data_IF_373632005456
#
_entry.id   IF_373632005456
#
_cell.length_a   1.000
_cell.length_b   1.000
_cell.length_c   1.000
_cell.angle_alpha   90.00
_cell.angle_beta   90.00
_cell.angle_gamma   90.00
#
_symmetry.space_group_name_H-M   'P 1'
#
loop_
_entity.id
_entity.type
_entity.pdbx_description
1 polymer ?
#
# COMPACT_ATOMS: atom_id res chain seq x y z
N UNK A 1 -0.59 -16.48 -8.74
CA UNK A 1 -1.44 -15.99 -10.54
C UNK A 1 -0.53 -14.49 -10.66
N UNK A 2 -0.87 -14.00 -11.85
CA UNK A 2 0.06 -12.90 -12.05
C UNK A 2 -0.53 -11.87 -12.57
N UNK A 3 -0.91 -11.24 -11.55
CA UNK A 3 -2.49 -10.17 -11.34
C UNK A 3 -1.42 -9.09 -11.66
N UNK A 4 -0.87 -8.89 -11.12
CA UNK A 4 0.37 -7.07 -10.53
C UNK A 4 0.42 -7.16 -12.51
N UNK A 5 1.10 -7.35 -13.01
CA UNK A 5 1.79 -7.33 -14.42
C UNK A 5 0.68 -6.64 -14.96
N UNK A 6 -0.48 -6.82 -15.18
CA UNK A 6 -2.04 -6.19 -16.18
C UNK A 6 -2.04 -4.82 -15.54
N UNK A 7 -0.92 -4.04 -14.86
CA UNK A 7 -1.53 -2.75 -14.88
C UNK A 7 -0.50 -1.96 -14.70
N UNK A 8 -0.62 -0.90 -15.73
CA UNK A 8 0.03 -0.27 -16.39
C UNK A 8 0.49 0.83 -15.52
N UNK A 9 -0.51 1.11 -14.35
CA UNK A 9 -0.26 2.44 -13.07
C UNK A 9 0.00 1.88 -11.72
N UNK A 10 0.73 1.44 -11.19
CA UNK A 10 0.00 0.87 -9.69
C UNK A 10 0.79 2.18 -8.63
N UNK A 11 -0.77 2.26 -8.13
CA UNK A 11 -0.71 3.43 -6.76
C UNK A 11 -0.18 2.67 -5.56
N UNK A 12 0.52 2.19 -4.47
CA UNK A 12 0.30 1.86 -3.16
C UNK A 12 0.14 3.18 -2.30
N UNK A 13 -1.03 2.78 -1.53
CA UNK A 13 -1.17 4.22 -0.57
C UNK A 13 -2.00 3.21 0.77
N UNK A 14 -0.79 4.10 1.79
CA UNK A 14 -0.87 3.72 3.01
C UNK A 14 -0.45 4.57 3.75
N UNK A 15 -1.03 4.11 5.20
CA UNK A 15 -0.73 5.43 6.64
C UNK A 15 -0.35 4.08 7.20
N UNK A 16 0.43 5.34 8.34
CA UNK A 16 1.38 5.14 9.31
C UNK A 16 0.38 4.76 10.60
N UNK A 17 -1.07 5.23 10.45
CA UNK A 17 -2.37 5.12 11.49
C UNK A 17 -2.76 3.82 11.57
N UNK A 18 -2.57 3.35 9.91
CA UNK A 18 -3.49 1.55 9.49
C UNK A 18 -2.90 0.59 10.70
N UNK A 19 -3.85 0.71 12.02
CA UNK A 19 -3.16 -0.47 12.62
C UNK A 19 -3.97 -1.73 12.25
N UNK A 20 -4.45 -2.42 10.87
CA UNK A 20 -5.24 -3.46 10.18
C UNK A 20 -4.36 -4.43 9.63
N UNK A 21 -3.40 -3.87 9.27
CA UNK A 21 -2.44 -4.50 8.19
C UNK A 21 -0.69 -3.82 8.80
N UNK A 22 0.29 -4.65 8.46
CA UNK A 22 1.82 -4.09 8.76
C UNK A 22 1.93 -2.96 7.78
N UNK A 23 2.32 -1.89 7.93
CA UNK A 23 3.19 -0.67 7.34
C UNK A 23 3.83 -1.38 5.90
N UNK A 24 4.75 -2.15 5.91
CA UNK A 24 5.48 -2.43 4.88
C UNK A 24 4.82 -3.43 3.86
N UNK A 25 3.64 -4.27 4.80
CA UNK A 25 2.74 -4.71 4.01
C UNK A 25 1.94 -4.17 2.76
N UNK A 26 1.35 -3.03 3.19
CA UNK A 26 0.47 -2.33 2.19
C UNK A 26 1.27 -1.80 1.47
N UNK A 27 2.42 -1.59 1.79
CA UNK A 27 3.70 -0.85 0.65
C UNK A 27 4.65 -1.84 -0.26
N UNK A 28 4.38 -3.15 -0.31
CA UNK A 28 4.57 -4.09 -0.70
C UNK A 28 6.25 -4.15 -0.35
N UNK A 29 7.07 -3.85 0.91
CA UNK A 29 8.18 -3.56 0.49
C UNK A 29 8.53 -4.46 1.75
N UNK A 30 9.89 -4.49 1.81
CA UNK A 30 10.50 -5.02 3.03
C UNK A 30 10.57 -4.43 4.41
N UNK A 31 10.83 -4.81 5.60
CA UNK A 31 11.03 -4.01 7.21
C UNK A 31 12.31 -4.76 7.54
N UNK A 32 12.86 -3.75 8.42
CA UNK A 32 13.97 -4.04 8.88
C UNK A 32 14.43 -5.52 10.02
N UNK A 33 13.12 -6.10 10.42
CA UNK A 33 12.70 -7.42 10.84
C UNK A 33 12.91 -8.46 9.73
N UNK A 34 11.99 -8.23 8.54
CA UNK A 34 13.10 -8.91 7.69
C UNK A 34 14.25 -9.20 6.57
N UNK A 35 14.96 -8.15 7.00
CA UNK A 35 15.83 -8.44 6.25
C UNK A 35 17.35 -9.37 7.17
N UNK A 36 16.99 -9.22 8.38
CA UNK A 36 17.86 -10.39 9.75
C UNK A 36 17.06 -11.31 10.19
N UNK A 37 15.91 -11.83 9.24
CA UNK A 37 15.45 -13.13 9.77
C UNK A 37 15.83 -14.14 8.56
N UNK A 38 16.17 -14.81 9.30
CA UNK A 38 17.42 -16.10 8.15
C UNK A 38 16.40 -17.57 8.30
N UNK A 39 15.02 -17.63 8.78
CA UNK A 39 14.42 -18.99 9.32
C UNK A 39 13.44 -19.15 7.85
N UNK A 40 12.55 -20.13 7.51
CA UNK A 40 12.08 -20.59 6.73
C UNK A 40 11.12 -19.17 6.35
N UNK A 41 10.63 -18.69 7.78
CA UNK A 41 9.42 -17.87 7.40
C UNK A 41 9.84 -16.59 6.69
N UNK A 42 11.01 -16.15 7.11
CA UNK A 42 12.14 -14.93 6.45
C UNK A 42 12.04 -15.15 4.85
N UNK A 43 12.83 -16.42 4.63
CA UNK A 43 12.27 -16.63 3.15
C UNK A 43 11.45 -16.68 2.12
N UNK A 44 10.43 -17.10 2.99
CA UNK A 44 9.09 -17.30 2.43
C UNK A 44 8.56 -15.93 2.16
N UNK A 45 8.46 -15.43 3.38
CA UNK A 45 7.91 -13.59 2.98
C UNK A 45 9.06 -13.18 1.97
N UNK A 46 10.34 -13.26 2.11
CA UNK A 46 11.00 -12.67 0.34
C UNK A 46 10.96 -12.91 -0.76
N UNK A 47 10.64 -14.26 -0.72
CA UNK A 47 10.05 -14.77 -1.91
C UNK A 47 8.64 -14.18 -2.40
N UNK A 48 7.59 -13.96 -1.07
CA UNK A 48 6.18 -13.75 -1.73
C UNK A 48 6.39 -11.98 -1.99
N UNK A 49 7.15 -11.08 -1.07
CA UNK A 49 7.73 -10.10 -1.72
C UNK A 49 8.44 -9.98 -2.84
N UNK A 50 9.41 -10.23 -3.42
CA UNK A 50 10.19 -10.34 -4.84
C UNK A 50 9.12 -10.85 -6.02
N UNK A 51 8.51 -11.78 -5.64
CA UNK A 51 7.27 -12.20 -6.68
C UNK A 51 6.27 -11.22 -6.89
N UNK A 52 6.01 -10.55 -5.79
CA UNK A 52 4.98 -9.28 -5.91
C UNK A 52 5.30 -8.06 -7.40
N UNK A 53 6.57 -7.56 -6.76
CA UNK A 53 7.63 -6.68 -7.26
C UNK A 53 7.88 -6.97 -8.45
N UNK A 54 8.43 -8.48 -8.81
CA UNK A 54 8.39 -8.76 -10.10
C UNK A 54 7.74 -8.62 -11.14
N UNK A 55 6.37 -8.82 -10.75
CA UNK A 55 4.87 -8.52 -10.97
C UNK A 55 4.98 -7.25 -11.79
N UNK A 56 5.33 -5.97 -10.96
CA UNK A 56 5.27 -4.55 -10.78
C UNK A 56 6.64 -4.39 -11.96
N UNK A 57 7.80 -5.01 -12.32
CA UNK A 57 8.60 -4.76 -12.67
C UNK A 57 8.77 -5.35 -14.16
N UNK A 58 7.73 -6.27 -14.19
CA UNK A 58 7.58 -7.38 -15.29
C UNK A 58 7.12 -6.66 -17.01
N UNK A 59 6.74 -5.48 -16.83
CA UNK A 59 6.41 -4.62 -18.37
C UNK A 59 7.76 -3.49 -18.19
N UNK A 60 8.47 -3.73 -19.34
CA UNK A 60 8.79 -2.20 -19.76
C UNK A 60 8.61 -1.26 -20.66
N UNK A 61 7.00 -1.16 -20.58
CA UNK A 61 6.56 -0.27 -21.18
C UNK A 61 7.33 1.54 -20.55
N UNK A 62 8.18 2.36 -21.48
CA UNK A 62 8.77 3.57 -20.89
C UNK A 62 7.89 4.47 -20.11
N UNK A 63 6.88 3.92 -19.69
CA UNK A 63 5.92 4.82 -18.97
C UNK A 63 4.85 4.29 -17.96
N UNK A 64 5.43 3.38 -17.51
CA UNK A 64 4.76 2.39 -16.24
C UNK A 64 5.13 3.15 -14.74
N UNK A 65 4.32 4.01 -14.04
CA UNK A 65 4.32 4.12 -12.74
C UNK A 65 4.05 3.36 -11.60
N UNK A 66 4.96 3.38 -10.88
CA UNK A 66 4.99 2.67 -9.29
C UNK A 66 5.42 3.77 -8.62
N UNK A 67 4.21 4.07 -7.89
CA UNK A 67 4.22 4.85 -6.48
C UNK A 67 3.72 4.81 -5.40
N UNK A 68 4.31 4.85 -3.91
CA UNK A 68 4.08 4.98 -3.08
C UNK A 68 3.44 6.42 -2.29
N UNK A 69 1.75 6.01 -1.44
CA UNK A 69 2.00 7.21 -1.26
C UNK A 69 1.57 7.22 0.53
N UNK A 70 2.03 7.85 1.27
CA UNK A 70 1.80 7.72 2.69
C UNK A 70 0.39 8.88 2.82
N UNK A 71 -1.07 8.30 3.56
CA UNK A 71 -1.60 9.13 3.87
C UNK A 71 -1.83 9.07 5.07
N UNK A 72 -2.21 10.64 6.02
CA UNK A 72 -1.50 10.59 7.19
C UNK A 72 -3.46 11.36 8.07
N UNK A 73 -3.76 10.63 8.67
CA UNK A 73 -5.13 10.88 8.95
C UNK A 73 -4.61 11.49 10.26
N UNK A 74 -6.06 12.45 10.25
CA UNK A 74 -5.73 12.92 12.22
C UNK A 74 -7.05 12.37 12.47
N UNK A 75 -6.31 11.23 13.40
CA UNK A 75 -6.77 10.76 13.91
C UNK A 75 -7.81 11.46 15.60
N UNK A 76 -7.37 12.68 15.36
CA UNK A 76 -7.56 13.62 16.81
C UNK A 76 -9.42 14.14 16.52
N UNK A 77 -9.87 14.09 15.23
CA UNK A 77 -11.20 14.50 15.53
C UNK A 77 -11.94 13.71 15.15
N UNK A 78 -11.33 12.31 15.51
CA UNK A 78 -12.39 11.05 15.72
C UNK A 78 -12.89 10.81 17.57
N UNK A 79 -13.77 11.24 17.74
CA UNK A 79 -13.57 10.56 19.25
C UNK A 79 -14.12 9.51 19.09
N UNK A 80 -13.79 8.85 20.14
CA UNK A 80 -13.25 7.33 20.88
C UNK A 80 -14.31 6.27 19.97
N UNK A 81 -13.98 6.35 18.81
CA UNK A 81 -14.80 4.59 18.20
C UNK A 81 -14.14 3.55 18.29
N UNK A 82 -15.37 2.34 18.10
CA UNK A 82 -14.70 1.17 18.09
C UNK A 82 -13.78 0.70 16.76
N UNK A 83 -13.74 1.30 15.53
CA UNK A 83 -13.01 1.14 14.76
C UNK A 83 -11.55 2.05 14.84
N UNK A 84 -11.23 2.81 15.89
CA UNK A 84 -10.18 3.46 16.14
C UNK A 84 -9.31 2.25 17.04
N UNK A 85 -10.23 1.57 18.10
CA UNK A 85 -9.36 0.81 18.88
C UNK A 85 -9.02 -0.22 18.26
N UNK A 86 -9.54 -0.86 16.83
CA UNK A 86 -9.29 -1.66 16.06
C UNK A 86 -8.38 -1.81 15.63
N UNK A 87 -7.61 -0.70 15.24
CA UNK A 87 -6.80 -0.26 13.91
C UNK A 87 -7.19 -0.07 12.72
N UNK A 88 -8.49 -0.29 12.49
CA UNK A 88 -9.29 -0.23 11.28
C UNK A 88 -9.64 0.85 10.97
N UNK A 89 -9.82 2.27 11.30
CA UNK A 89 -10.39 3.49 11.27
C UNK A 89 -9.56 3.93 9.78
N UNK A 90 -8.01 4.12 10.30
CA UNK A 90 -7.13 4.77 9.23
C UNK A 90 -7.71 3.92 7.32
N UNK A 91 -7.61 2.75 7.95
CA UNK A 91 -7.96 1.28 6.65
C UNK A 91 -9.55 1.85 6.28
N UNK A 92 -10.46 1.98 6.81
CA UNK A 92 -12.32 2.13 6.57
C UNK A 92 -11.72 3.28 5.73
N UNK A 93 -11.17 4.65 6.83
CA UNK A 93 -11.77 5.61 6.40
C UNK A 93 -11.20 6.12 4.74
N UNK A 94 -10.13 5.30 4.74
CA UNK A 94 -9.45 5.53 3.33
C UNK A 94 -10.68 5.18 2.15
N UNK A 95 -10.84 3.90 2.58
CA UNK A 95 -12.36 3.49 1.75
C UNK A 95 -13.46 4.49 1.45
N UNK A 96 -14.14 4.88 2.80
CA UNK A 96 -15.29 5.94 2.44
C UNK A 96 -15.11 7.56 2.42
N UNK A 97 -13.89 7.67 2.28
CA UNK A 97 -13.37 9.23 1.94
C UNK A 97 -13.08 9.16 0.54
N UNK A 98 -14.22 9.93 -0.33
CA UNK A 98 -13.60 10.30 -1.73
C UNK A 98 -12.64 10.91 -1.56
N UNK A 99 -12.38 12.08 -0.36
CA UNK A 99 -11.65 13.24 -0.65
C UNK A 99 -10.18 12.41 -1.17
N UNK A 100 -9.68 11.35 -0.76
CA UNK A 100 -8.47 10.96 -1.40
C UNK A 100 -8.08 10.51 -2.85
N UNK A 101 -9.45 9.52 -2.85
CA UNK A 101 -9.53 9.20 -4.70
C UNK A 101 -9.39 10.57 -5.19
N UNK A 102 -10.56 11.24 -5.00
CA UNK A 102 -10.55 12.53 -5.73
C UNK A 102 -9.13 13.65 -6.14
N UNK A 103 -8.49 13.53 -4.50
CA UNK A 103 -7.31 14.04 -4.71
C UNK A 103 -6.63 13.58 -5.25
N UNK A 104 -6.03 12.23 -5.33
CA UNK A 104 -5.39 11.42 -6.37
C UNK A 104 -5.83 11.65 -7.67
N UNK A 105 -6.65 11.18 -8.14
CA UNK A 105 -7.53 12.00 -9.74
C UNK A 105 -6.86 13.03 -9.94
N UNK A 106 -7.22 14.12 -8.98
CA UNK A 106 -6.70 15.52 -9.89
C UNK A 106 -5.61 15.77 -9.92
N UNK A 107 -4.77 15.45 -8.45
CA UNK A 107 -3.30 15.56 -8.38
C UNK A 107 -2.61 14.53 -9.86
N UNK A 108 -3.28 13.67 -9.92
CA UNK A 108 -2.29 12.64 -11.52
C UNK A 108 -3.34 12.35 -12.27
N UNK A 109 -3.97 13.40 -12.93
CA UNK A 109 -4.81 13.20 -13.76
C UNK A 109 -4.46 12.15 -15.12
N UNK A 110 -2.95 12.11 -15.56
CA UNK A 110 -2.37 11.59 -16.45
C UNK A 110 -2.14 10.14 -16.58
N UNK A 111 -2.27 9.32 -14.87
CA UNK A 111 -2.30 7.73 -14.32
C UNK A 111 -3.75 7.27 -14.62
N UNK A 112 -4.53 7.66 -15.19
CA UNK A 112 -5.90 7.53 -15.25
C UNK A 112 -6.92 7.99 -16.37
N UNK A 113 -5.81 8.78 -17.47
CA UNK A 113 -6.39 8.52 -19.04
C UNK A 113 -6.60 7.24 -19.47
#
# INVERSE_FOLDING_TARGET
EKTLEHFTNVILLSSPQDGYVPYHSARIESCPAASHDTSKKGKMFLEMLNACLDQIRANPTDHRVFMRCDVNFDASSHGKNLNSFIGRAAHIEFLDSDIFAKFIMWSFPDLFR
#
